data_IF_324526842666
#
_entry.id   IF_324526842666
#
_cell.length_a   1.000
_cell.length_b   1.000
_cell.length_c   1.000
_cell.angle_alpha   90.00
_cell.angle_beta   90.00
_cell.angle_gamma   90.00
#
_symmetry.space_group_name_H-M   'P 1'
#
loop_
_entity.id
_entity.type
_entity.pdbx_description
1 polymer ?
#
# COMPACT_ATOMS: atom_id res chain seq x y z
N UNK A 1 18.53 10.78 -2.64
CA UNK A 1 17.42 10.12 -2.12
C UNK A 1 16.72 9.14 -2.52
N UNK A 2 16.39 8.55 -1.63
CA UNK A 2 15.66 7.14 -1.49
C UNK A 2 14.48 6.71 -1.15
N UNK A 3 14.07 6.09 -2.45
CA UNK A 3 12.53 5.46 -2.76
C UNK A 3 12.23 4.04 -2.51
N UNK A 4 11.94 3.31 -1.88
CA UNK A 4 11.31 2.03 -1.23
C UNK A 4 10.24 1.76 -1.75
N UNK A 5 9.69 0.61 -2.63
CA UNK A 5 8.30 0.16 -3.14
C UNK A 5 8.07 -1.08 -2.59
N UNK A 6 7.23 -1.04 -2.03
CA UNK A 6 6.62 -2.28 -1.80
C UNK A 6 5.56 -3.15 -2.53
N UNK A 7 5.67 -4.30 -2.91
CA UNK A 7 4.96 -4.45 -4.25
C UNK A 7 5.19 -5.83 -3.95
N UNK A 8 3.79 -6.26 -4.35
CA UNK A 8 2.73 -7.57 -4.55
C UNK A 8 2.38 -7.85 -6.01
N UNK A 9 2.42 -9.13 -6.75
CA UNK A 9 1.97 -9.40 -7.97
C UNK A 9 0.48 -9.56 -8.35
N UNK A 10 -0.42 -10.11 -6.84
CA UNK A 10 -1.44 -10.24 -7.18
C UNK A 10 -2.04 -8.54 -6.79
N UNK A 11 -1.77 -7.72 -6.43
CA UNK A 11 -2.36 -6.88 -6.17
C UNK A 11 -2.59 -5.66 -7.17
N UNK A 12 -3.81 -5.71 -7.21
CA UNK A 12 -4.50 -4.91 -8.89
C UNK A 12 -3.86 -3.30 -8.96
N UNK A 13 -3.39 -2.72 -7.52
CA UNK A 13 -3.22 -1.89 -7.24
C UNK A 13 -1.96 -1.27 -7.36
N UNK A 14 -0.77 -2.47 -7.06
CA UNK A 14 0.62 -2.25 -7.11
C UNK A 14 0.88 -2.17 -8.80
N UNK A 15 -0.12 -2.64 -9.85
CA UNK A 15 0.04 -2.30 -11.21
C UNK A 15 -0.21 -0.95 -11.61
N UNK A 16 -1.30 -0.89 -11.06
CA UNK A 16 -1.50 0.89 -11.50
C UNK A 16 -0.58 1.31 -11.09
N UNK A 17 -0.06 1.72 -9.74
CA UNK A 17 1.12 2.25 -9.23
C UNK A 17 2.10 2.43 -10.16
N UNK A 18 2.77 0.82 -10.68
CA UNK A 18 3.96 1.05 -11.02
C UNK A 18 3.78 1.85 -12.52
N UNK A 19 2.41 2.14 -13.30
CA UNK A 19 2.34 2.19 -14.46
C UNK A 19 2.52 3.84 -14.48
N UNK A 20 1.94 4.27 -12.97
CA UNK A 20 1.14 5.78 -12.95
C UNK A 20 3.66 6.29 -12.40
N UNK A 21 3.84 5.57 -11.68
CA UNK A 21 5.04 5.65 -10.92
C UNK A 21 6.15 6.37 -12.44
N UNK A 22 6.17 5.43 -13.16
CA UNK A 22 7.10 5.75 -14.33
C UNK A 22 6.74 6.10 -15.18
N UNK A 23 5.46 7.15 -15.42
CA UNK A 23 4.72 7.94 -16.11
C UNK A 23 5.74 9.46 -15.14
N UNK A 24 5.53 9.45 -13.83
CA UNK A 24 5.94 10.41 -13.09
C UNK A 24 7.51 10.40 -13.32
N UNK A 25 8.19 9.27 -13.08
CA UNK A 25 9.54 9.64 -13.53
C UNK A 25 10.00 10.22 -14.14
N UNK A 26 9.55 9.79 -15.50
CA UNK A 26 9.35 10.34 -17.15
C UNK A 26 9.63 12.03 -17.38
N UNK A 27 8.84 12.78 -16.23
CA UNK A 27 8.76 14.03 -16.15
C UNK A 27 10.00 13.92 -15.01
N UNK A 28 10.58 13.70 -14.78
CA UNK A 28 11.58 14.10 -13.52
C UNK A 28 13.14 14.50 -14.43
N UNK A 29 13.44 15.25 -14.13
CA UNK A 29 14.87 15.46 -15.05
C UNK A 29 16.16 14.88 -14.17
N UNK A 30 16.10 15.12 -12.84
CA UNK A 30 16.97 14.45 -11.77
C UNK A 30 17.17 13.67 -11.64
N UNK A 31 16.63 12.22 -12.17
CA UNK A 31 16.45 10.99 -12.22
C UNK A 31 17.71 9.92 -11.35
N UNK A 32 18.79 10.27 -11.72
CA UNK A 32 19.92 9.88 -11.63
C UNK A 32 20.42 10.29 -9.88
N UNK A 33 20.09 10.86 -9.59
CA UNK A 33 20.10 11.49 -8.11
C UNK A 33 18.92 10.49 -6.95
N UNK A 34 17.89 9.57 -8.07
CA UNK A 34 17.30 8.86 -6.76
C UNK A 34 17.41 7.62 -7.33
N UNK A 35 17.30 6.74 -6.11
CA UNK A 35 17.57 5.47 -5.55
C UNK A 35 16.60 4.56 -5.51
N UNK A 36 15.71 4.38 -6.32
CA UNK A 36 14.74 3.23 -6.50
C UNK A 36 14.61 1.76 -6.05
N UNK A 37 14.54 1.09 -5.02
CA UNK A 37 14.24 0.04 -4.49
C UNK A 37 13.11 -0.66 -4.42
N UNK A 38 13.29 -2.01 -4.69
CA UNK A 38 12.09 -2.72 -4.96
C UNK A 38 12.23 -3.91 -3.65
N UNK A 39 11.32 -3.76 -3.02
CA UNK A 39 10.84 -5.10 -2.00
C UNK A 39 9.44 -5.23 -2.27
N UNK A 40 9.60 -7.27 -2.07
CA UNK A 40 8.62 -7.60 -2.23
C UNK A 40 7.79 -7.73 -0.71
N UNK A 41 6.31 -6.99 -0.69
CA UNK A 41 5.42 -7.19 0.05
C UNK A 41 4.20 -8.52 -0.24
N UNK A 42 3.98 -9.02 0.99
CA UNK A 42 2.75 -9.97 1.10
C UNK A 42 1.93 -9.45 1.42
N UNK A 43 0.32 -9.05 0.95
CA UNK A 43 -0.62 -8.18 1.54
C UNK A 43 -1.16 -9.58 1.85
N UNK A 44 -1.61 -8.80 3.44
CA UNK A 44 -2.21 -10.11 4.43
C UNK A 44 -3.22 -9.90 3.30
N UNK A 45 -4.07 -11.23 2.83
CA UNK A 45 -5.47 -10.92 1.81
C UNK A 45 -6.72 -11.50 2.69
N UNK A 46 -6.55 -10.64 3.95
CA UNK A 46 -7.87 -10.28 4.93
C UNK A 46 -8.23 -9.01 4.42
N UNK A 47 -9.32 -9.00 3.64
CA UNK A 47 -10.85 -7.97 3.42
C UNK A 47 -10.74 -7.54 4.78
N UNK A 48 -10.03 -6.88 5.80
CA UNK A 48 -10.15 -6.57 7.00
C UNK A 48 -11.71 -5.67 6.50
N UNK A 49 -12.57 -6.07 6.48
CA UNK A 49 -13.92 -5.27 7.23
C UNK A 49 -13.59 -5.25 8.36
N UNK A 50 -14.11 -3.83 8.38
CA UNK A 50 -13.55 -3.53 10.11
C UNK A 50 -14.63 -4.01 10.63
N UNK A 51 -14.06 -4.80 11.83
CA UNK A 51 -14.77 -5.44 12.69
C UNK A 51 -15.05 -4.62 13.64
N UNK A 52 -16.30 -3.49 13.09
CA UNK A 52 -17.21 -3.08 14.22
C UNK A 52 -17.36 -3.96 15.08
N UNK A 53 -16.50 -4.04 16.08
CA UNK A 53 -17.03 -4.52 17.39
C UNK A 53 -18.37 -3.34 17.98
N UNK A 54 -18.97 -3.82 17.26
CA UNK A 54 -20.61 -3.33 18.28
C UNK A 54 -20.55 -4.31 19.68
N UNK A 55 -20.04 -3.83 20.41
CA UNK A 55 -20.22 -4.49 21.70
C UNK A 55 -21.65 -3.97 21.89
N UNK A 56 -22.61 -4.70 22.25
CA UNK A 56 -23.90 -4.67 22.67
C UNK A 56 -23.63 -4.31 24.17
N UNK A 57 -24.22 -2.84 24.34
CA UNK A 57 -24.77 -2.87 25.86
C UNK A 57 -24.47 -3.54 26.56
N UNK A 58 -23.66 -3.02 27.66
CA UNK A 58 -23.19 -3.64 29.16
C UNK A 58 -24.86 -2.67 29.75
N UNK A 59 -25.67 -3.69 30.07
CA UNK A 59 -26.83 -3.48 30.44
C UNK A 59 -26.07 -3.87 32.04
N UNK A 60 -26.59 -2.49 33.09
CA UNK A 60 -26.17 -2.83 34.27
C UNK A 60 -27.40 -3.82 34.28
N UNK A 61 -26.89 -5.38 35.14
CA UNK A 61 -28.07 -6.03 35.74
C UNK A 61 -27.66 -5.76 37.45
N UNK A 62 -28.01 -5.03 38.39
CA UNK A 62 -28.38 -4.81 39.87
C UNK A 62 -27.45 -3.84 40.16
#
# INVERSE_FOLDING_TARGET
>A
MKVEIYADILCPWCYIGKRRLATALAKITDRDRMQIVWRSYQPCSTPTTPKVSTSPSRRPSK
#
